data_IF_472936203586
#
_entry.id   IF_472936203586
#
_cell.length_a   1.000
_cell.length_b   1.000
_cell.length_c   1.000
_cell.angle_alpha   90.00
_cell.angle_beta   90.00
_cell.angle_gamma   90.00
#
_symmetry.space_group_name_H-M   'P 1'
#
loop_
_entity.id
_entity.type
_entity.pdbx_description
1 polymer ?
#
# COMPACT_ATOMS: atom_id res chain seq x y z
N UNK A 1 -12.84 2.19 8.42
CA UNK A 1 -13.43 3.28 7.19
C UNK A 1 -14.50 2.74 6.48
N UNK A 2 -15.14 3.59 5.58
CA UNK A 2 -16.03 2.52 5.11
C UNK A 2 -15.74 1.27 3.57
N UNK A 3 -16.58 -0.12 3.41
CA UNK A 3 -16.01 -0.32 2.46
C UNK A 3 -16.39 -0.06 1.09
N UNK A 4 -15.54 -0.02 -0.11
CA UNK A 4 -15.57 0.84 -1.27
C UNK A 4 -15.11 2.28 -1.23
N UNK A 5 -14.20 2.51 -0.40
CA UNK A 5 -13.64 4.15 -0.17
C UNK A 5 -12.50 4.08 -0.74
N UNK A 6 -12.24 3.33 -1.52
CA UNK A 6 -10.52 3.12 -2.44
C UNK A 6 -11.69 3.38 -3.91
N UNK A 7 -12.46 2.18 -4.25
CA UNK A 7 -13.22 1.99 -5.45
C UNK A 7 -13.25 3.40 -6.33
N UNK A 8 -13.84 4.35 -6.17
CA UNK A 8 -13.67 5.72 -6.75
C UNK A 8 -12.12 5.92 -7.32
N UNK A 9 -11.23 6.27 -6.01
CA UNK A 9 -9.98 6.40 -7.20
C UNK A 9 -9.32 5.19 -7.85
N UNK A 10 -9.28 3.96 -7.55
CA UNK A 10 -8.90 2.85 -8.70
C UNK A 10 -9.44 3.15 -9.94
N UNK A 11 -11.08 3.74 -10.07
CA UNK A 11 -11.28 4.05 -11.07
C UNK A 11 -10.83 4.71 -11.92
N UNK A 12 -10.42 5.88 -11.03
CA UNK A 12 -9.98 7.51 -12.00
C UNK A 12 -8.39 7.26 -12.03
N UNK A 13 -7.90 6.66 -11.29
CA UNK A 13 -6.67 5.90 -11.89
C UNK A 13 -6.48 5.04 -13.36
N UNK A 14 -7.36 4.44 -13.64
CA UNK A 14 -7.39 3.27 -14.28
C UNK A 14 -7.92 4.02 -15.37
N UNK A 15 -8.72 5.03 -15.75
CA UNK A 15 -9.56 5.88 -16.67
C UNK A 15 -8.38 6.67 -16.85
N UNK A 16 -7.11 7.09 -16.25
CA UNK A 16 -6.37 8.54 -16.72
C UNK A 16 -5.04 7.60 -16.81
N UNK A 17 -5.17 6.29 -17.40
CA UNK A 17 -3.68 5.65 -17.50
C UNK A 17 -2.70 5.68 -16.35
N UNK A 18 -3.28 5.88 -14.92
CA UNK A 18 -2.00 6.22 -13.67
C UNK A 18 -2.21 4.75 -12.89
N UNK A 19 -1.05 4.75 -12.04
CA UNK A 19 -1.18 4.03 -11.01
C UNK A 19 -0.84 4.12 -9.62
N UNK A 20 -1.30 3.44 -8.54
CA UNK A 20 -0.69 3.49 -7.19
C UNK A 20 0.50 3.70 -7.41
N UNK A 21 1.50 4.18 -6.72
CA UNK A 21 3.11 4.48 -6.60
C UNK A 21 3.73 3.34 -5.77
N UNK A 22 4.81 2.88 -5.52
CA UNK A 22 5.61 1.82 -4.95
C UNK A 22 6.59 2.99 -4.45
N UNK A 23 7.02 3.37 -3.48
CA UNK A 23 7.69 4.16 -3.10
C UNK A 23 8.32 3.41 -1.42
N UNK A 24 9.48 4.38 -1.35
CA UNK A 24 10.42 4.11 0.02
C UNK A 24 9.95 4.92 0.69
N UNK A 25 9.49 4.39 2.11
CA UNK A 25 9.51 5.53 3.27
C UNK A 25 8.52 7.02 2.95
N UNK A 26 7.49 6.71 2.77
CA UNK A 26 6.68 7.73 1.60
C UNK A 26 7.47 8.75 0.56
N UNK A 27 8.63 8.30 0.38
CA UNK A 27 9.53 9.44 -0.08
C UNK A 27 9.11 9.54 -1.88
N UNK A 28 8.48 10.87 -2.68
CA UNK A 28 8.26 10.79 -3.31
C UNK A 28 9.32 10.74 -5.08
N UNK A 29 10.34 10.81 -3.88
CA UNK A 29 11.94 10.84 -4.93
C UNK A 29 12.31 9.50 -5.34
N UNK A 30 11.92 8.38 -4.21
CA UNK A 30 11.92 7.41 -4.12
C UNK A 30 11.24 6.00 -4.75
N UNK A 31 11.24 6.02 -5.92
CA UNK A 31 9.98 5.28 -6.74
C UNK A 31 11.11 3.33 -6.46
N UNK A 32 10.17 2.60 -5.65
CA UNK A 32 11.32 1.46 -5.93
C UNK A 32 10.54 0.02 -6.53
N UNK A 33 9.65 0.55 -7.05
CA UNK A 33 8.97 -0.84 -8.23
C UNK A 33 7.61 -0.17 -8.37
N UNK A 34 6.72 -1.27 -9.07
CA UNK A 34 5.43 -1.43 -9.48
C UNK A 34 4.75 -2.00 -8.92
N UNK A 35 3.40 -1.29 -8.79
CA UNK A 35 1.97 -2.33 -8.45
C UNK A 35 1.34 -2.96 -9.51
N UNK A 36 1.54 -4.19 -9.89
CA UNK A 36 0.79 -4.66 -11.47
C UNK A 36 -0.83 -4.78 -10.82
N UNK A 37 -1.16 -5.31 -9.49
CA UNK A 37 -2.58 -5.45 -9.25
C UNK A 37 -2.92 -4.66 -7.97
N UNK A 38 -4.02 -3.69 -7.66
CA UNK A 38 -4.43 -2.61 -7.03
C UNK A 38 -5.55 -2.88 -6.56
N UNK A 39 -6.25 -3.75 -5.88
CA UNK A 39 -7.57 -4.01 -5.70
C UNK A 39 -8.19 -4.00 -4.23
N UNK A 40 -9.34 -3.51 -4.35
CA UNK A 40 -10.15 -3.20 -2.91
C UNK A 40 -11.00 -4.03 -3.00
N UNK A 41 -11.31 -5.21 -1.47
CA UNK A 41 -11.98 -6.12 -1.70
C UNK A 41 -12.79 -6.23 -0.08
N UNK A 42 -13.43 -7.46 0.09
CA UNK A 42 -14.18 -6.94 1.61
C UNK A 42 -13.78 -7.01 2.83
N UNK A 43 -11.70 -6.89 2.76
CA UNK A 43 -10.95 -7.12 4.39
C UNK A 43 -10.17 -5.41 4.01
N UNK A 44 -10.10 -5.00 2.60
CA UNK A 44 -9.69 -3.84 2.49
C UNK A 44 -8.92 -3.83 1.11
N UNK A 45 -7.67 -3.28 1.23
CA UNK A 45 -6.54 -2.86 0.03
C UNK A 45 -6.17 -3.76 -0.31
N UNK A 46 -6.01 -4.83 -1.20
CA UNK A 46 -5.00 -5.59 -1.87
C UNK A 46 -4.12 -5.23 -2.72
N UNK A 47 -2.72 -5.32 -2.48
CA UNK A 47 -1.76 -5.00 -3.68
C UNK A 47 -0.60 -6.17 -3.76
N UNK A 48 -0.10 -6.26 -5.46
CA UNK A 48 0.37 -7.19 -5.63
C UNK A 48 1.48 -6.32 -6.68
N UNK A 49 2.67 -6.60 -6.74
CA UNK A 49 4.03 -5.70 -7.62
C UNK A 49 5.20 -6.31 -7.28
N UNK A 50 5.81 -6.07 -7.73
CA UNK A 50 7.22 -6.00 -8.08
C UNK A 50 8.36 -4.29 -7.76
N UNK A 51 9.77 -5.31 -7.16
CA UNK A 51 10.63 -4.51 -6.87
C UNK A 51 11.34 -4.23 -8.12
N UNK A 52 11.97 -3.18 -8.78
CA UNK A 52 12.68 -3.06 -9.92
C UNK A 52 13.96 -3.69 -9.33
N UNK A 53 14.84 -4.16 -9.30
CA UNK A 53 16.11 -4.20 -8.69
C UNK A 53 17.34 -3.53 -9.72
N UNK A 54 17.19 -3.30 -10.59
CA UNK A 54 17.88 -2.78 -11.48
C UNK A 54 18.12 -0.77 -10.97
N UNK A 55 17.39 -0.75 -10.65
CA UNK A 55 17.38 0.59 -9.62
C UNK A 55 18.05 0.39 -8.28
N UNK A 56 18.88 1.45 -8.06
CA UNK A 56 19.57 0.96 -6.43
C UNK A 56 18.70 0.66 -5.31
N UNK A 57 18.04 1.91 -5.44
CA UNK A 57 17.21 1.82 -4.02
C UNK A 57 15.82 0.19 -3.99
N UNK A 58 16.13 0.05 -5.41
CA UNK A 58 14.99 -1.53 -5.43
C UNK A 58 16.05 -2.09 -4.94
N UNK A 59 17.01 -2.17 -5.39
CA UNK A 59 17.89 -3.37 -5.03
C UNK A 59 18.23 -3.73 -3.33
N UNK A 60 18.25 -2.07 -2.93
CA UNK A 60 18.50 -2.51 -1.38
C UNK A 60 17.33 -2.70 -0.62
N UNK A 61 16.02 -1.87 -0.85
CA UNK A 61 14.57 -2.71 -0.41
C UNK A 61 14.56 -4.13 -0.37
N UNK A 62 14.55 -4.56 -1.22
CA UNK A 62 15.01 -6.27 -1.47
C UNK A 62 15.91 -7.16 -0.90
N UNK A 63 17.14 -6.85 -0.29
CA UNK A 63 17.83 -7.26 -0.08
C UNK A 63 17.30 -6.42 1.64
N UNK A 64 16.84 -5.74 2.28
CA UNK A 64 16.84 -5.74 3.71
C UNK A 64 14.91 -6.50 3.71
N UNK A 65 14.26 -6.95 2.69
CA UNK A 65 12.89 -7.83 2.83
C UNK A 65 13.99 -8.60 2.86
N UNK A 66 14.73 -9.17 2.52
CA UNK A 66 15.18 -10.94 2.42
C UNK A 66 15.52 -10.86 3.86
N UNK A 67 16.62 -9.89 4.30
CA UNK A 67 16.92 -9.85 5.84
C UNK A 67 16.37 -9.87 7.01
N UNK A 68 14.79 -9.70 6.86
CA UNK A 68 13.56 -9.07 7.59
C UNK A 68 13.54 -7.83 8.26
N UNK A 69 14.57 -7.31 7.76
CA UNK A 69 14.86 -5.68 8.69
C UNK A 69 13.62 -4.98 8.02
N UNK A 70 12.58 -5.07 6.55
CA UNK A 70 11.41 -4.53 6.54
C UNK A 70 10.93 -5.33 6.08
N UNK A 71 9.59 -5.09 6.62
CA UNK A 71 8.26 -6.12 6.35
C UNK A 71 7.37 -5.19 5.93
N UNK A 72 6.94 -4.21 6.18
CA UNK A 72 6.29 -3.02 6.88
C UNK A 72 5.64 -2.37 5.40
N UNK A 73 4.25 -2.15 5.52
CA UNK A 73 3.51 -1.39 4.26
C UNK A 73 2.80 -0.10 4.51
N UNK A 74 2.63 1.02 4.16
CA UNK A 74 2.28 2.11 4.25
C UNK A 74 1.54 2.82 3.20
N UNK A 75 -0.03 3.05 3.35
CA UNK A 75 -0.72 3.91 2.34
C UNK A 75 -0.96 5.02 2.41
N UNK A 76 -0.93 5.87 1.50
CA UNK A 76 -0.87 7.23 1.51
C UNK A 76 -1.95 7.09 0.83
N UNK A 77 -2.88 8.51 0.98
CA UNK A 77 -3.84 8.86 0.18
C UNK A 77 -4.15 10.32 1.07
N UNK A 78 -5.06 10.98 -0.20
CA UNK A 78 -5.99 11.80 0.74
C UNK A 78 -7.34 12.21 0.83
N UNK A 79 -7.62 12.63 2.11
CA UNK A 79 -9.32 12.60 2.05
C UNK A 79 -10.03 13.00 1.16
N UNK A 80 -11.09 12.54 1.01
CA UNK A 80 -11.84 13.38 -0.28
C UNK A 80 -13.02 13.73 0.69
N UNK A 81 -13.88 13.06 1.19
CA UNK A 81 -15.20 12.94 1.91
C UNK A 81 -14.93 12.35 3.24
N UNK A 82 -15.21 12.43 4.07
CA UNK A 82 -15.49 11.38 5.47
C UNK A 82 -17.09 12.44 6.43
N UNK A 83 -16.97 11.68 7.21
CA UNK A 83 -18.34 12.17 7.90
C UNK A 83 -18.34 11.54 9.28
N UNK A 84 -18.30 12.04 10.24
CA UNK A 84 -18.67 11.41 11.94
C UNK A 84 -19.65 10.54 12.38
N UNK A 85 -19.24 9.12 12.76
CA UNK A 85 -20.47 8.68 13.51
C UNK A 85 -21.36 8.84 14.21
N UNK A 86 -22.26 8.15 14.59
CA UNK A 86 -23.03 8.82 15.82
C UNK A 86 -22.24 8.71 17.40
N UNK A 87 -21.22 7.93 16.98
CA UNK A 87 -20.25 8.19 18.20
C UNK A 87 -19.30 9.34 18.29
N UNK A 88 -19.52 10.41 17.31
CA UNK A 88 -18.45 11.26 16.70
C UNK A 88 -17.07 10.35 16.14
N UNK A 89 -16.99 9.52 15.71
CA UNK A 89 -15.84 8.99 15.23
C UNK A 89 -16.00 9.25 13.74
N UNK A 90 -14.22 9.84 13.56
CA UNK A 90 -14.32 10.71 11.69
C UNK A 90 -14.73 8.56 10.90
N UNK A 91 -15.59 8.91 10.15
CA UNK A 91 -15.28 7.60 9.19
C UNK A 91 -15.14 8.22 7.58
N UNK A 92 -13.85 7.10 7.22
CA UNK A 92 -13.82 8.07 5.88
C UNK A 92 -14.42 7.20 4.73
N UNK A 93 -15.28 8.47 3.76
CA UNK A 93 -16.08 7.24 2.67
C UNK A 93 -15.51 7.56 1.64
N UNK A 94 -14.33 7.94 1.49
CA UNK A 94 -13.83 8.34 -0.12
C UNK A 94 -12.30 9.04 0.35
N UNK A 95 -11.43 8.43 -0.48
CA UNK A 95 -10.17 8.40 -0.49
C UNK A 95 -10.00 8.48 -2.07
N UNK A 96 -8.72 9.91 -2.31
CA UNK A 96 -7.98 9.39 -3.31
C UNK A 96 -6.66 8.52 -2.51
N UNK A 97 -6.50 7.92 -3.43
CA UNK A 97 -5.04 6.62 -3.33
C UNK A 97 -4.02 7.42 -4.04
N UNK A 98 -2.67 7.23 -3.81
CA UNK A 98 -1.46 8.09 -4.48
C UNK A 98 -0.80 6.86 -4.53
N UNK A 99 -0.20 6.50 -2.86
CA UNK A 99 1.07 5.57 -3.06
C UNK A 99 0.86 4.19 -2.03
N UNK A 100 1.12 3.12 -2.02
CA UNK A 100 1.61 2.26 -1.00
C UNK A 100 3.24 2.06 -0.82
N UNK A 101 3.41 2.45 -0.12
CA UNK A 101 5.33 2.27 0.45
C UNK A 101 5.72 1.52 1.23
N UNK A 102 6.92 0.47 1.37
CA UNK A 102 7.53 0.17 1.98
C UNK A 102 8.14 0.57 3.22
N UNK A 103 7.67 0.53 4.22
CA UNK A 103 7.91 0.96 5.51
C UNK A 103 8.75 0.48 6.34
N UNK A 104 9.54 1.34 7.62
CA UNK A 104 10.27 0.26 8.63
C UNK A 104 8.98 0.13 9.63
N UNK A 105 8.34 0.87 9.95
CA UNK A 105 7.36 1.40 11.20
C UNK A 105 5.99 1.65 10.78
N UNK A 106 5.28 0.52 10.17
CA UNK A 106 3.78 0.78 9.61
C UNK A 106 2.80 0.71 10.48
N UNK A 107 2.23 2.13 10.11
CA UNK A 107 0.72 2.77 11.02
C UNK A 107 -0.55 1.79 11.50
N UNK A 108 -0.51 0.76 10.41
CA UNK A 108 -0.93 -0.57 10.78
C UNK A 108 0.06 -1.60 10.96
N UNK A 109 0.05 -2.70 12.30
CA UNK A 109 0.90 -3.55 12.40
C UNK A 109 0.60 -4.71 11.45
N UNK A 110 -0.75 -5.10 11.29
CA UNK A 110 -0.97 -5.86 10.44
C UNK A 110 -0.78 -5.86 8.58
N UNK A 111 0.11 -4.66 8.35
CA UNK A 111 0.25 -4.26 6.81
C UNK A 111 1.39 -4.93 7.09
N UNK A 112 1.93 -6.06 6.18
CA UNK A 112 3.14 -6.67 6.44
C UNK A 112 3.17 -7.02 4.72
N UNK A 113 4.54 -6.72 4.05
CA UNK A 113 4.94 -7.87 3.13
C UNK A 113 4.55 -9.46 3.74
N UNK A 114 3.84 -9.99 2.20
CA UNK A 114 4.44 -11.56 2.27
C UNK A 114 5.03 -11.85 1.18
N UNK A 115 6.30 -12.27 0.84
CA UNK A 115 7.57 -12.56 0.26
C UNK A 115 7.37 -13.94 -0.02
N UNK A 116 6.99 -13.93 -1.20
CA UNK A 116 6.68 -15.45 -1.66
C UNK A 116 8.09 -16.10 -2.54
N UNK A 117 8.66 -17.28 -2.17
CA UNK A 117 9.92 -17.29 -2.80
C UNK A 117 9.41 -17.95 -4.16
N UNK A 118 9.46 -17.52 -5.67
CA UNK A 118 9.39 -18.02 -6.66
C UNK A 118 10.97 -17.05 -7.04
N UNK A 119 11.60 -18.59 -7.35
CA UNK A 119 13.27 -18.28 -7.98
C UNK A 119 13.14 -16.98 -8.91
N UNK A 120 14.47 -16.26 -9.27
CA UNK A 120 14.28 -15.36 -9.76
C UNK A 120 14.45 -15.42 -11.36
N UNK A 121 13.26 -15.21 -11.82
CA UNK A 121 13.35 -14.94 -13.53
C UNK A 121 13.51 -13.53 -13.52
N UNK A 122 14.69 -13.32 -14.16
CA UNK A 122 14.36 -11.56 -14.50
C UNK A 122 14.75 -10.39 -13.36
N UNK A 123 15.40 -10.87 -12.06
CA UNK A 123 15.63 -9.82 -11.65
C UNK A 123 14.33 -8.59 -10.56
N UNK A 124 13.05 -9.17 -10.50
CA UNK A 124 12.59 -8.65 -9.94
C UNK A 124 11.85 -9.88 -9.16
N UNK A 125 11.41 -9.07 -8.00
CA UNK A 125 11.01 -9.52 -6.74
C UNK A 125 9.49 -9.22 -6.61
N UNK A 126 8.61 -10.68 -6.07
CA UNK A 126 7.10 -10.30 -6.32
C UNK A 126 6.83 -10.16 -5.00
N UNK A 127 6.10 -8.88 -4.66
CA UNK A 127 5.54 -8.50 -2.86
C UNK A 127 4.09 -8.69 -3.08
N UNK A 128 3.61 -9.17 -2.61
CA UNK A 128 2.11 -9.45 -2.02
C UNK A 128 1.57 -9.15 -0.60
N UNK A 129 0.65 -8.03 -0.79
CA UNK A 129 0.01 -7.52 0.91
C UNK A 129 -1.88 -7.60 0.66
N UNK A 130 -2.33 -7.92 2.00
CA UNK A 130 -3.39 -6.90 2.16
C UNK A 130 -3.33 -6.29 3.32
N UNK A 131 -3.87 -5.02 3.29
CA UNK A 131 -4.49 -4.02 4.21
C UNK A 131 -5.98 -4.75 4.45
N UNK A 132 -6.02 -5.30 5.65
CA UNK A 132 -7.15 -5.04 6.65
C UNK A 132 -7.75 -3.71 6.04
N UNK A 133 -9.19 -3.60 6.60
CA UNK A 133 -9.80 -2.82 7.26
C UNK A 133 -9.42 -1.62 8.27
N UNK A 134 -8.04 -2.28 8.62
CA UNK A 134 -7.88 -2.12 10.32
C UNK A 134 -7.70 -0.45 10.62
N UNK A 135 -9.26 -0.12 10.96
CA UNK A 135 -8.96 1.08 11.36
C UNK A 135 -10.52 1.05 12.07
N UNK A 136 -10.55 0.00 12.76
CA UNK A 136 -11.06 -0.04 14.33
C UNK A 136 -10.23 0.50 15.40
N UNK A 137 -8.51 0.54 14.86
CA UNK A 137 -7.73 0.93 16.10
C UNK A 137 -7.20 2.29 15.62
N UNK A 138 -7.55 3.63 14.90
CA UNK A 138 -7.64 4.83 14.86
C UNK A 138 -8.08 5.59 15.01
N UNK A 139 -9.02 4.86 16.16
CA UNK A 139 -9.09 6.66 17.05
C UNK A 139 -8.40 7.04 18.28
N UNK A 140 -7.75 7.84 18.15
CA UNK A 140 -7.31 8.54 19.54
C UNK A 140 -8.62 7.99 20.62
N UNK A 141 -8.81 7.71 21.55
CA UNK A 141 -8.80 7.90 22.67
C UNK A 141 -8.70 9.64 23.03
#
# INVERSE_FOLDING_TARGET
MRKGAYAASLEALKLAGRSVKMLWQHDPAQPIGIWDEVNEDGRGLWVKGRLLTDVVKGREAAALIEAGAIDGLSIGYRTVRATKSEKGERLLQELELWEVSLVTFPMLPSARVAAKEEAPTDGLRELAAIFDDARRELTPN
#
